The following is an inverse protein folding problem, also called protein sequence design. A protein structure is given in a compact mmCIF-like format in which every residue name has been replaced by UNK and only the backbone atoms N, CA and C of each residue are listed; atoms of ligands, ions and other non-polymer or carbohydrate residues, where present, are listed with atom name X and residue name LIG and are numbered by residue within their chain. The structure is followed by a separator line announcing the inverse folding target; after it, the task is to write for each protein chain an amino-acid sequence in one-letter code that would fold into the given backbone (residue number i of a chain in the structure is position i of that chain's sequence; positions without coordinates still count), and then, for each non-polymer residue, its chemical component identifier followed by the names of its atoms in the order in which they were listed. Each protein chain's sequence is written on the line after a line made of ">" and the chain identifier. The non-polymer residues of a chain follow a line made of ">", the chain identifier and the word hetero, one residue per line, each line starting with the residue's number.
data_IF_371770380573
#
_entry.id   IF_371770380573
#
_cell.length_a   1.000
_cell.length_b   1.000
_cell.length_c   1.000
_cell.angle_alpha   90.00
_cell.angle_beta   90.00
_cell.angle_gamma   90.00
#
_symmetry.space_group_name_H-M   'P 1'
#
loop_
_entity.id
_entity.type
_entity.pdbx_description
1 polymer ?
#
# COMPACT_ATOMS: atom_id res chain seq x y z
N UNK A 1 -6.28 -48.18 31.79
CA UNK A 1 -5.43 -49.02 30.74
C UNK A 1 -5.76 -48.79 29.45
N UNK A 2 -4.71 -48.40 28.67
CA UNK A 2 -3.09 -48.20 28.31
C UNK A 2 -3.31 -47.22 27.33
N UNK A 3 -1.86 -45.89 28.00
CA UNK A 3 -1.55 -45.59 26.81
C UNK A 3 -0.79 -45.67 26.00
N UNK A 4 -0.71 -45.01 24.74
CA UNK A 4 0.94 -45.40 24.10
C UNK A 4 1.22 -43.78 22.67
N UNK A 5 1.69 -43.26 23.15
CA UNK A 5 2.81 -42.16 22.39
C UNK A 5 3.83 -42.66 21.94
N UNK A 6 3.88 -42.52 20.26
CA UNK A 6 5.08 -42.78 19.86
C UNK A 6 6.12 -41.57 19.51
N UNK A 7 6.91 -42.05 20.21
CA UNK A 7 7.76 -40.55 20.36
C UNK A 7 9.34 -41.48 19.29
N UNK A 8 10.07 -40.71 18.42
CA UNK A 8 11.08 -41.27 18.00
C UNK A 8 12.10 -39.66 16.96
N UNK A 9 13.36 -39.81 17.68
CA UNK A 9 13.85 -38.65 17.69
C UNK A 9 15.09 -39.08 16.57
N UNK A 10 15.16 -37.68 16.40
CA UNK A 10 17.48 -37.74 15.54
C UNK A 10 17.02 -38.55 14.15
N UNK A 11 17.93 -37.33 13.27
CA UNK A 11 18.87 -36.31 13.27
C UNK A 11 19.56 -36.88 12.45
N UNK A 12 20.22 -35.42 11.51
CA UNK A 12 21.32 -35.43 10.39
C UNK A 12 21.85 -34.00 10.50
N UNK A 13 23.34 -33.84 10.78
CA UNK A 13 24.02 -32.88 10.26
C UNK A 13 24.71 -32.88 9.85
N UNK A 14 25.15 -31.85 8.81
CA UNK A 14 26.39 -31.31 8.01
C UNK A 14 26.44 -30.43 7.35
N UNK A 15 27.46 -29.44 7.97
CA UNK A 15 28.01 -28.18 7.90
C UNK A 15 28.95 -27.55 6.65
N UNK A 16 29.41 -26.48 6.44
CA UNK A 16 30.49 -25.77 5.39
C UNK A 16 29.92 -25.02 4.39
N UNK A 17 30.27 -24.07 4.29
CA UNK A 17 30.44 -23.05 2.49
C UNK A 17 30.28 -21.84 2.85
N UNK A 18 31.75 -21.13 3.16
CA UNK A 18 32.03 -19.30 3.48
C UNK A 18 32.68 -19.33 1.53
N UNK A 19 32.18 -18.50 0.74
CA UNK A 19 32.69 -17.83 0.05
C UNK A 19 32.86 -16.18 0.11
N UNK A 20 33.79 -15.39 0.27
CA UNK A 20 34.16 -13.87 0.36
C UNK A 20 34.80 -13.82 -1.05
N UNK A 21 34.25 -13.15 -1.79
CA UNK A 21 34.85 -12.75 -3.30
C UNK A 21 35.32 -11.33 -3.41
N UNK A 22 36.67 -10.57 -3.47
CA UNK A 22 37.22 -9.79 -3.20
C UNK A 22 37.01 -8.93 -4.83
N UNK A 23 36.02 -8.16 -5.03
CA UNK A 23 35.53 -7.60 -6.38
C UNK A 23 36.38 -6.15 -6.09
N UNK A 24 37.24 -5.62 -6.87
CA UNK A 24 37.88 -4.55 -7.47
C UNK A 24 37.29 -3.91 -8.68
N UNK A 25 36.98 -3.22 -8.65
CA UNK A 25 36.40 -2.25 -9.72
C UNK A 25 36.90 -0.88 -9.87
N UNK A 26 37.89 -0.71 -10.93
CA UNK A 26 38.54 0.63 -11.49
C UNK A 26 37.27 1.83 -11.86
N UNK A 27 37.69 2.68 -11.30
CA UNK A 27 37.17 4.00 -11.88
C UNK A 27 38.03 4.68 -12.26
N UNK A 28 38.38 5.05 -13.48
CA UNK A 28 39.19 5.89 -14.13
C UNK A 28 39.03 7.54 -13.60
N UNK A 29 39.59 8.33 -13.15
CA UNK A 29 40.18 10.17 -13.55
C UNK A 29 39.02 10.33 -14.45
N UNK A 30 38.43 11.33 -13.92
CA UNK A 30 37.89 12.36 -15.32
C UNK A 30 38.46 13.42 -14.22
N UNK A 31 39.52 14.52 -14.86
CA UNK A 31 39.68 15.76 -14.74
C UNK A 31 38.61 16.70 -15.71
N UNK A 32 38.21 17.80 -14.64
CA UNK A 32 37.34 18.72 -15.10
C UNK A 32 38.44 20.04 -14.79
N UNK A 33 38.36 20.49 -15.81
CA UNK A 33 39.43 22.07 -16.40
C UNK A 33 38.38 23.22 -15.75
N UNK A 34 38.86 24.03 -14.77
CA UNK A 34 38.19 24.89 -14.42
C UNK A 34 39.11 26.10 -15.59
N UNK A 35 37.97 27.09 -15.68
CA UNK A 35 38.04 28.24 -16.28
C UNK A 35 37.61 29.55 -16.07
N UNK A 36 37.74 30.05 -15.83
CA UNK A 36 36.97 31.30 -15.16
C UNK A 36 36.32 32.68 -16.00
N UNK A 37 35.33 33.10 -14.96
CA UNK A 37 35.03 34.72 -15.70
C UNK A 37 34.06 35.16 -16.13
N UNK A 38 32.71 35.38 -16.07
CA UNK A 38 32.47 36.66 -16.14
C UNK A 38 31.75 37.56 -15.03
N UNK A 39 31.79 38.38 -14.66
CA UNK A 39 30.82 39.16 -14.29
C UNK A 39 29.67 39.87 -15.23
N UNK A 40 27.80 40.41 -15.00
CA UNK A 40 27.16 41.64 -15.05
C UNK A 40 26.44 41.53 -14.69
N UNK A 41 25.87 42.39 -13.72
CA UNK A 41 24.54 43.16 -13.72
C UNK A 41 23.04 43.04 -13.90
N UNK A 42 22.39 43.13 -12.19
CA UNK A 42 20.73 43.38 -12.88
C UNK A 42 20.50 44.29 -13.31
N UNK A 43 19.37 43.80 -14.55
CA UNK A 43 18.40 44.80 -14.43
C UNK A 43 17.05 44.10 -15.35
N UNK A 44 15.66 44.92 -14.41
CA UNK A 44 14.28 44.59 -15.54
C UNK A 44 13.44 43.28 -15.40
N UNK A 45 12.65 43.45 -13.74
CA UNK A 45 11.00 43.31 -14.07
C UNK A 45 10.62 43.57 -15.23
N UNK A 46 9.96 43.32 -16.36
CA UNK A 46 8.70 43.48 -17.40
C UNK A 46 8.04 42.26 -17.04
N UNK A 47 6.63 43.04 -16.88
CA UNK A 47 5.42 41.84 -16.61
C UNK A 47 4.38 42.54 -17.66
N UNK A 48 4.39 41.29 -18.64
CA UNK A 48 3.75 41.48 -19.61
C UNK A 48 3.53 40.55 -21.41
N UNK A 49 3.33 39.23 -21.06
CA UNK A 49 2.16 39.21 -21.94
C UNK A 49 1.63 37.32 -21.61
N UNK A 50 0.36 37.90 -22.17
CA UNK A 50 -0.53 36.30 -21.82
C UNK A 50 -0.07 35.72 -23.27
N UNK A 51 0.39 34.01 -22.84
CA UNK A 51 0.37 33.13 -23.67
C UNK A 51 -0.58 32.34 -23.28
N UNK A 52 -1.45 32.47 -24.36
CA UNK A 52 -2.67 31.10 -23.99
C UNK A 52 -2.38 29.88 -24.07
N UNK A 53 -1.90 29.24 -22.55
CA UNK A 53 -2.06 27.81 -22.47
C UNK A 53 -3.26 26.87 -23.12
N UNK A 54 -3.44 26.79 -24.29
CA UNK A 54 -4.05 25.50 -24.86
C UNK A 54 -4.09 24.10 -23.82
N UNK A 55 -4.60 23.76 -22.69
CA UNK A 55 -4.54 23.13 -22.30
C UNK A 55 -5.80 21.84 -23.02
N UNK A 56 -5.37 21.55 -23.84
CA UNK A 56 -5.80 20.19 -25.05
C UNK A 56 -6.25 19.14 -23.79
N UNK A 57 -7.61 19.24 -23.62
CA UNK A 57 -8.38 18.29 -23.60
C UNK A 57 -7.65 16.69 -22.51
N UNK A 58 -7.52 17.60 -21.30
CA UNK A 58 -8.16 17.03 -19.77
C UNK A 58 -9.84 16.56 -20.38
N UNK A 59 -9.89 15.23 -20.76
CA UNK A 59 -11.24 14.47 -20.39
C UNK A 59 -11.31 14.25 -19.18
N UNK A 60 -11.50 15.34 -18.14
CA UNK A 60 -12.26 14.84 -16.82
C UNK A 60 -12.57 14.35 -17.10
N UNK A 61 -12.73 13.30 -16.85
CA UNK A 61 -14.13 12.46 -16.26
C UNK A 61 -14.57 13.44 -15.17
N UNK A 62 -16.42 13.49 -15.15
CA UNK A 62 -16.56 13.99 -14.84
C UNK A 62 -17.44 13.19 -13.68
N UNK A 63 -16.70 12.95 -12.87
CA UNK A 63 -17.33 12.13 -11.53
C UNK A 63 -18.07 12.31 -10.90
N UNK A 64 -19.54 12.77 -11.68
CA UNK A 64 -20.56 12.97 -11.51
C UNK A 64 -20.50 12.87 -9.68
N UNK A 65 -21.06 14.00 -9.10
CA UNK A 65 -21.10 14.36 -7.59
C UNK A 65 -22.27 13.92 -7.49
N UNK A 66 -22.43 12.33 -7.28
CA UNK A 66 -23.85 11.75 -7.56
C UNK A 66 -23.39 11.10 -6.29
N UNK A 67 -21.96 10.76 -5.33
CA UNK A 67 -21.97 10.17 -4.12
C UNK A 67 -21.30 10.54 -2.83
N UNK A 68 -21.04 11.76 -3.45
CA UNK A 68 -20.73 12.58 -1.76
C UNK A 68 -21.73 12.88 -0.51
N UNK A 69 -22.29 11.72 -0.35
CA UNK A 69 -23.09 11.38 0.69
C UNK A 69 -21.34 11.49 1.48
N UNK A 70 -21.65 12.77 2.88
CA UNK A 70 -20.14 12.56 3.50
C UNK A 70 -20.01 11.63 4.21
N UNK A 71 -19.34 10.46 3.66
CA UNK A 71 -18.25 9.07 4.41
C UNK A 71 -17.75 9.54 5.53
N UNK A 72 -18.05 9.84 6.45
CA UNK A 72 -18.07 9.91 7.66
C UNK A 72 -17.51 8.88 8.30
N UNK A 73 -16.01 8.33 8.59
CA UNK A 73 -15.60 7.02 8.78
C UNK A 73 -15.26 7.52 10.73
N UNK A 74 -15.94 7.89 11.27
CA UNK A 74 -16.05 7.72 12.61
C UNK A 74 -16.88 6.62 13.39
N UNK A 75 -15.74 5.28 13.60
CA UNK A 75 -16.44 4.27 13.82
C UNK A 75 -15.96 4.39 15.31
N UNK A 76 -16.87 3.80 15.79
CA UNK A 76 -17.01 3.92 17.51
C UNK A 76 -16.24 2.42 17.88
N UNK A 77 -16.45 1.73 17.05
CA UNK A 77 -15.53 0.41 18.07
C UNK A 77 -15.02 -0.57 16.27
N UNK A 78 -14.32 -1.37 17.04
CA UNK A 78 -13.60 -2.62 15.89
C UNK A 78 -14.64 -3.18 15.31
N UNK A 79 -15.85 -3.71 15.62
CA UNK A 79 -16.64 -4.20 15.09
C UNK A 79 -17.13 -4.04 13.91
N UNK A 80 -17.69 -1.89 14.69
CA UNK A 80 -18.64 -1.57 12.86
C UNK A 80 -17.74 -1.17 11.92
N UNK A 81 -16.03 -0.92 12.14
CA UNK A 81 -15.01 -0.89 10.96
C UNK A 81 -14.55 -2.17 10.42
N UNK A 82 -14.97 -3.39 11.04
CA UNK A 82 -14.82 -4.49 10.40
C UNK A 82 -15.79 -5.17 9.32
N UNK A 83 -17.14 -4.59 9.77
CA UNK A 83 -18.82 -4.71 9.22
C UNK A 83 -18.11 -4.15 7.50
N UNK A 84 -17.77 -3.09 8.12
CA UNK A 84 -17.43 -2.09 6.66
C UNK A 84 -16.02 -2.80 5.86
N UNK A 85 -15.24 -3.17 6.48
CA UNK A 85 -14.37 -3.63 5.50
C UNK A 85 -14.27 -5.18 5.44
N UNK A 86 -15.25 -5.82 5.81
CA UNK A 86 -15.58 -7.02 5.04
C UNK A 86 -16.34 -6.52 3.86
N UNK A 87 -17.45 -5.79 4.01
CA UNK A 87 -18.10 -5.55 2.87
C UNK A 87 -17.53 -5.07 1.61
N UNK A 88 -16.21 -4.09 1.84
CA UNK A 88 -15.32 -3.38 1.02
C UNK A 88 -14.62 -4.73 0.53
N UNK A 89 -14.12 -5.35 1.17
CA UNK A 89 -13.30 -6.61 0.89
C UNK A 89 -13.75 -7.62 -0.17
N UNK A 90 -15.24 -7.83 0.12
CA UNK A 90 -16.18 -8.52 -0.59
C UNK A 90 -15.88 -8.27 -2.21
N UNK A 91 -16.37 -6.73 -1.96
CA UNK A 91 -17.17 -6.14 -3.37
C UNK A 91 -15.77 -6.14 -4.63
N UNK A 92 -14.16 -5.83 -3.93
CA UNK A 92 -13.22 -5.69 -4.45
C UNK A 92 -12.74 -7.04 -4.69
N UNK A 93 -13.04 -7.93 -3.88
CA UNK A 93 -12.87 -9.73 -3.97
C UNK A 93 -13.76 -10.03 -5.80
N UNK A 94 -14.79 -9.43 -5.52
CA UNK A 94 -15.96 -10.25 -6.80
C UNK A 94 -15.69 -9.57 -7.66
N UNK A 95 -14.84 -7.95 -8.21
CA UNK A 95 -15.66 -7.62 -8.88
C UNK A 95 -13.93 -7.86 -9.79
N UNK A 96 -12.46 -8.12 -9.03
CA UNK A 96 -12.21 -8.38 -9.49
C UNK A 96 -11.75 -9.81 -10.00
N UNK A 97 -12.44 -10.74 -9.63
CA UNK A 97 -13.12 -12.47 -9.54
C UNK A 97 -13.73 -12.22 -10.89
N UNK A 98 -14.28 -11.16 -11.18
CA UNK A 98 -15.51 -10.98 -12.65
C UNK A 98 -14.54 -9.88 -13.94
N UNK A 99 -13.30 -9.74 -13.49
CA UNK A 99 -12.16 -9.22 -14.24
C UNK A 99 -12.55 -7.76 -14.90
N UNK A 100 -13.38 -6.99 -13.66
CA UNK A 100 -13.99 -5.97 -13.52
C UNK A 100 -13.27 -4.64 -12.57
N UNK A 101 -11.35 -4.90 -13.38
CA UNK A 101 -10.62 -4.14 -12.50
C UNK A 101 -11.38 -2.13 -12.02
N UNK A 102 -11.92 -1.69 -13.25
CA UNK A 102 -13.08 -0.64 -13.56
C UNK A 102 -13.74 -0.49 -11.97
N UNK A 103 -14.85 -1.61 -11.82
CA UNK A 103 -15.47 -1.37 -10.82
C UNK A 103 -14.28 -1.78 -9.61
N UNK A 104 -13.64 -2.46 -9.54
CA UNK A 104 -12.83 -2.12 -8.09
C UNK A 104 -12.30 -1.36 -7.58
N UNK A 105 -11.80 -0.22 -8.58
CA UNK A 105 -10.97 1.26 -8.54
C UNK A 105 -11.96 2.02 -7.24
N UNK A 106 -13.66 2.20 -7.31
CA UNK A 106 -13.45 3.19 -6.12
C UNK A 106 -13.70 2.60 -4.91
N UNK A 107 -14.43 1.03 -4.98
CA UNK A 107 -13.81 0.37 -3.85
C UNK A 107 -12.88 0.26 -2.75
N UNK A 108 -11.76 -0.16 -3.91
CA UNK A 108 -10.09 -0.09 -3.26
C UNK A 108 -9.61 1.52 -3.00
N UNK A 109 -10.43 2.67 -3.24
CA UNK A 109 -10.26 3.72 -2.80
C UNK A 109 -10.62 3.88 -1.03
N UNK A 110 -11.56 3.57 -1.39
CA UNK A 110 -12.76 3.67 -0.25
C UNK A 110 -12.60 2.64 0.98
N UNK A 111 -11.84 1.53 0.81
CA UNK A 111 -11.34 0.33 1.71
C UNK A 111 -10.00 1.14 2.26
N UNK A 112 -9.01 1.99 1.51
CA UNK A 112 -7.99 2.62 1.70
C UNK A 112 -8.21 3.72 3.14
N UNK A 113 -9.46 4.43 3.07
CA UNK A 113 -9.94 5.20 3.84
C UNK A 113 -10.25 4.93 5.03
N UNK A 114 -11.50 3.74 4.98
CA UNK A 114 -11.72 2.88 6.13
C UNK A 114 -10.95 2.65 7.06
N UNK A 115 -9.45 1.98 6.26
CA UNK A 115 -8.60 1.55 7.12
C UNK A 115 -7.69 2.57 7.65
N UNK A 116 -7.56 3.51 7.21
CA UNK A 116 -6.65 4.80 7.77
C UNK A 116 -7.76 4.93 9.16
N UNK A 117 -9.01 5.26 8.95
CA UNK A 117 -9.64 5.83 10.04
C UNK A 117 -9.60 4.71 11.27
N UNK A 118 -10.26 3.53 10.73
CA UNK A 118 -9.70 2.49 11.66
C UNK A 118 -8.35 2.31 12.74
N UNK A 119 -7.10 2.64 11.56
CA UNK A 119 -6.18 2.50 12.36
C UNK A 119 -5.85 4.05 13.83
N UNK A 120 -6.68 5.12 13.15
CA UNK A 120 -6.54 5.85 13.96
C UNK A 120 -7.39 5.61 14.98
N UNK A 121 -8.67 5.47 14.94
CA UNK A 121 -9.27 4.58 16.06
C UNK A 121 -8.84 3.98 17.40
N UNK A 122 -7.96 2.64 16.47
CA UNK A 122 -7.04 1.47 17.45
C UNK A 122 -5.81 2.50 17.89
N UNK A 123 -5.05 3.82 17.33
CA UNK A 123 -4.05 4.36 18.16
C UNK A 123 -4.56 5.14 19.02
N UNK A 124 -5.84 5.54 19.29
CA UNK A 124 -6.71 5.99 20.31
C UNK A 124 -7.12 5.26 21.65
N UNK A 125 -7.08 3.79 21.07
CA UNK A 125 -7.18 3.16 22.36
C UNK A 125 -6.02 2.82 23.31
N UNK A 126 -7.08 2.37 24.32
CA UNK A 126 -5.36 2.09 25.36
C UNK A 126 -5.01 1.50 24.83
N UNK A 127 -3.30 1.25 25.80
CA UNK A 127 -2.43 0.30 25.21
C UNK A 127 -2.74 -0.75 25.76
N UNK A 128 -3.00 -2.03 24.66
CA UNK A 128 -3.25 -3.56 25.33
C UNK A 128 -2.53 -4.33 23.55
N UNK A 129 -2.98 -5.71 24.43
CA UNK A 129 -2.67 -6.41 23.13
C UNK A 129 -3.29 -6.73 22.21
N UNK A 130 -4.89 -6.40 22.27
CA UNK A 130 -5.81 -5.61 21.62
C UNK A 130 -5.55 -4.66 20.64
N UNK A 131 -5.03 -3.90 20.84
CA UNK A 131 -4.40 -3.06 20.07
C UNK A 131 -2.97 -2.92 19.16
N UNK A 132 -2.30 -3.88 19.82
CA UNK A 132 -1.41 -4.21 19.21
C UNK A 132 -1.59 -5.04 17.88
N UNK A 133 -2.47 -6.01 17.79
CA UNK A 133 -3.01 -7.46 17.58
C UNK A 133 -3.94 -6.38 16.32
N UNK A 134 -4.34 -5.87 16.57
CA UNK A 134 -5.79 -4.99 15.49
C UNK A 134 -4.73 -4.12 14.93
N UNK A 135 -4.04 -3.42 15.05
CA UNK A 135 -3.23 -2.29 14.34
C UNK A 135 -1.98 -3.04 13.22
N UNK A 136 -1.35 -4.06 13.88
CA UNK A 136 -0.75 -5.28 12.80
C UNK A 136 -1.77 -5.56 11.82
N UNK A 137 -2.90 -5.79 11.76
CA UNK A 137 -3.90 -6.56 10.94
C UNK A 137 -4.52 -5.21 10.20
N UNK A 138 -4.81 -4.00 10.55
CA UNK A 138 -4.45 -2.54 9.42
C UNK A 138 -3.44 -2.82 9.02
N UNK A 139 -2.53 -2.87 9.33
CA UNK A 139 -0.76 -2.33 8.78
C UNK A 139 -1.26 -3.49 7.40
N UNK A 140 -1.18 -4.57 7.71
CA UNK A 140 -1.27 -6.11 6.81
C UNK A 140 -2.26 -5.60 5.88
N UNK A 141 -3.11 -5.05 5.89
CA UNK A 141 -4.22 -4.80 5.01
C UNK A 141 -3.80 -3.92 4.35
N UNK A 142 -3.49 -2.54 5.11
CA UNK A 142 -3.47 -1.67 4.04
C UNK A 142 -2.13 -1.80 2.95
N UNK A 143 -1.22 -2.31 3.35
CA UNK A 143 0.17 -2.91 2.68
C UNK A 143 -0.74 -4.18 1.68
N UNK A 144 -1.31 -5.00 1.71
CA UNK A 144 -2.14 -6.05 0.66
C UNK A 144 -3.04 -5.19 -0.14
N UNK A 145 -3.60 -3.93 0.06
CA UNK A 145 -4.66 -2.86 -0.85
C UNK A 145 -3.77 -2.00 -1.42
N UNK A 146 -2.70 -1.67 -1.21
CA UNK A 146 -1.91 -0.53 -1.74
C UNK A 146 -1.05 -1.66 -2.56
N UNK A 147 -0.67 -2.57 -2.66
CA UNK A 147 -0.01 -3.35 -3.87
C UNK A 147 -1.09 -3.72 -4.78
N UNK A 148 -2.30 -4.03 -4.41
CA UNK A 148 -3.22 -4.21 -5.68
C UNK A 148 -3.68 -3.02 -6.35
N UNK A 149 -3.73 -2.05 -5.46
CA UNK A 149 -4.03 -0.43 -6.38
C UNK A 149 -2.85 0.11 -7.03
N UNK A 150 -1.19 -0.27 -6.50
CA UNK A 150 -0.27 0.13 -7.53
C UNK A 150 -0.30 -1.09 -8.57
N UNK A 151 -0.92 -1.72 -8.72
CA UNK A 151 -1.13 -2.99 -10.18
C UNK A 151 -1.85 -1.92 -11.11
N UNK A 152 -3.01 -1.11 -10.36
CA UNK A 152 -3.89 -0.43 -11.51
C UNK A 152 -3.42 0.75 -11.72
N UNK A 153 -2.83 1.80 -10.75
CA UNK A 153 -1.57 2.91 -10.67
C UNK A 153 -0.73 3.50 -11.04
N UNK A 154 -0.54 4.88 -11.11
CA UNK A 154 0.97 5.36 -11.61
C UNK A 154 2.13 4.83 -12.44
N UNK A 155 3.01 4.86 -13.08
CA UNK A 155 3.57 4.84 -13.67
C UNK A 155 3.81 3.11 -14.20
N UNK A 156 4.07 2.40 -15.41
CA UNK A 156 4.90 1.25 -15.83
C UNK A 156 5.34 0.54 -14.93
N UNK A 157 6.71 1.12 -14.07
CA UNK A 157 7.65 0.63 -13.00
C UNK A 157 6.64 0.56 -11.94
N UNK A 158 5.68 1.48 -11.42
CA UNK A 158 5.18 1.44 -10.62
C UNK A 158 4.27 -0.19 -10.31
N UNK A 159 3.32 -0.01 -11.37
CA UNK A 159 2.73 -1.45 -11.55
C UNK A 159 3.24 -2.58 -11.94
N UNK A 160 4.98 -2.44 -12.39
CA UNK A 160 5.24 -3.98 -12.50
C UNK A 160 5.37 -4.15 -10.77
N UNK A 161 5.46 -3.29 -9.88
CA UNK A 161 5.35 -4.16 -8.75
C UNK A 161 4.28 -4.12 -7.94
N UNK A 162 3.26 -3.95 -7.98
CA UNK A 162 1.97 -4.11 -7.95
C UNK A 162 1.38 -6.16 -8.20
N UNK A 163 0.65 -6.25 -7.20
CA UNK A 163 -0.05 -7.74 -7.46
C UNK A 163 -1.13 -7.82 -7.25
N UNK A 164 -1.72 -9.06 -8.16
CA UNK A 164 -3.17 -8.96 -8.44
C UNK A 164 -3.89 -9.24 -6.80
N UNK A 165 -5.11 -9.26 -6.84
CA UNK A 165 -6.10 -9.02 -5.53
C UNK A 165 -5.80 -10.86 -5.23
N UNK A 166 -5.91 -11.89 -6.51
CA UNK A 166 -5.39 -13.22 -5.93
C UNK A 166 -4.69 -13.55 -5.19
N UNK A 167 -2.61 -12.67 -5.93
CA UNK A 167 -1.71 -12.71 -4.70
C UNK A 167 -1.42 -12.30 -3.36
N UNK A 168 -2.31 -11.73 -3.29
CA UNK A 168 -2.41 -11.50 -1.30
C UNK A 168 -4.11 -11.73 -0.72
N UNK A 169 -5.06 -12.64 -1.59
CA UNK A 169 -5.97 -12.70 -0.91
C UNK A 169 -5.52 -13.59 0.42
N UNK A 170 -4.59 -14.47 0.25
CA UNK A 170 -4.37 -15.10 1.72
C UNK A 170 -4.32 -14.27 2.64
N UNK A 171 -3.68 -13.39 2.32
CA UNK A 171 -2.81 -12.58 3.95
C UNK A 171 -3.68 -11.25 3.85
N UNK A 172 -4.80 -10.92 3.31
CA UNK A 172 -5.87 -10.19 3.50
C UNK A 172 -6.98 -11.23 4.00
N UNK A 173 -7.36 -12.19 3.77
CA UNK A 173 -8.30 -13.16 4.67
C UNK A 173 -7.52 -13.12 6.24
N UNK A 174 -6.37 -13.65 6.33
CA UNK A 174 -5.82 -13.82 7.61
C UNK A 174 -5.68 -12.26 8.58
N UNK A 175 -5.07 -11.55 7.89
CA UNK A 175 -5.51 -10.05 8.73
C UNK A 175 -7.22 -9.77 8.80
N UNK A 176 -8.03 -10.11 8.24
CA UNK A 176 -9.45 -9.76 8.43
C UNK A 176 -9.89 -11.22 9.77
N UNK A 177 -9.34 -12.21 9.83
CA UNK A 177 -9.62 -13.34 10.60
C UNK A 177 -8.94 -12.72 12.21
N UNK A 178 -7.80 -12.16 11.84
CA UNK A 178 -7.96 -11.53 12.95
C UNK A 178 -8.55 -10.44 13.41
N UNK A 179 -8.70 -8.97 12.78
CA UNK A 179 -9.71 -8.06 13.37
C UNK A 179 -10.81 -8.90 13.68
N UNK A 180 -11.34 -9.86 12.95
CA UNK A 180 -12.68 -10.77 13.98
C UNK A 180 -12.20 -11.48 15.26
N UNK A 181 -11.40 -11.65 15.52
CA UNK A 181 -10.47 -11.80 17.09
C UNK A 181 -10.68 -10.64 17.85
N UNK A 182 -10.16 -9.71 17.48
CA UNK A 182 -10.15 -8.69 18.38
C UNK A 182 -11.11 -7.70 18.37
N UNK A 183 -12.10 -7.83 17.35
CA UNK A 183 -13.86 -6.98 17.58
C UNK A 183 -14.64 -8.03 18.17
N UNK A 184 -13.93 -8.40 19.20
CA UNK A 184 -14.93 -9.30 20.26
C UNK A 184 -15.63 -8.69 21.55
#
# INVERSE_FOLDING_TARGET
>A
MTSKSFSLTLGLLAAFGFAVLPGCQDKSTTTVTEASDSDHAHDGHDHDEHGDHDHGDHEGHDHGDTHAEEHSHDFETLAEALEEIESLRDTIRDEFAAGDADAAHDPLHHIGEVLIATENMINAMEDSEQKTAAAAAVESLLDDFTVVDQGLHGSEESKSKGKSYDDVSESIDKAIETLKKEAK
#
